data_IF_466760380292
#
_entry.id   IF_466760380292
#
_cell.length_a   1.000
_cell.length_b   1.000
_cell.length_c   1.000
_cell.angle_alpha   90.00
_cell.angle_beta   90.00
_cell.angle_gamma   90.00
#
_symmetry.space_group_name_H-M   'P 1'
#
loop_
_entity.id
_entity.type
_entity.pdbx_description
1 polymer ?
#
# COMPACT_ATOMS: atom_id res chain seq x y z
N UNK A 1 3.15 14.23 0.04
CA UNK A 1 2.24 13.51 -0.63
C UNK A 1 1.08 13.51 -0.01
N UNK A 2 0.01 13.63 -0.18
CA UNK A 2 -1.51 13.60 0.15
C UNK A 2 -2.52 12.40 -0.59
N UNK A 3 -3.19 12.11 -0.32
CA UNK A 3 -4.25 11.35 -1.01
C UNK A 3 -5.50 11.34 -0.88
N UNK A 4 -6.33 12.00 -1.63
CA UNK A 4 -7.93 11.99 -1.46
C UNK A 4 -8.78 10.91 -2.00
N UNK A 5 -9.56 10.06 -1.23
CA UNK A 5 -9.85 8.88 -1.45
C UNK A 5 -11.26 9.16 -1.25
N UNK A 6 -12.33 8.86 -2.48
CA UNK A 6 -13.69 8.80 -2.85
C UNK A 6 -14.54 8.10 -2.80
N UNK A 7 -15.78 7.70 -2.44
CA UNK A 7 -16.98 6.78 -2.03
C UNK A 7 -17.32 6.46 -3.71
N UNK A 8 -16.71 7.12 -4.76
CA UNK A 8 -16.74 6.45 -6.06
C UNK A 8 -16.06 4.98 -5.98
N UNK A 9 -14.98 4.87 -5.41
CA UNK A 9 -13.49 3.83 -5.64
C UNK A 9 -12.46 4.78 -6.22
N UNK A 10 -12.41 5.87 -6.51
CA UNK A 10 -11.39 6.34 -7.08
C UNK A 10 -10.29 7.40 -5.75
N UNK A 11 -8.78 7.21 -6.76
CA UNK A 11 -8.17 7.93 -5.70
C UNK A 11 -7.87 9.17 -6.30
N UNK A 12 -7.10 10.08 -5.95
CA UNK A 12 -6.47 11.44 -6.15
C UNK A 12 -5.44 11.15 -5.36
N UNK A 13 -4.30 12.36 -5.91
CA UNK A 13 -3.24 12.18 -4.98
C UNK A 13 -2.71 14.38 -5.35
N UNK A 14 -1.81 14.46 -4.32
CA UNK A 14 -1.36 15.68 -4.90
C UNK A 14 0.06 16.03 -3.89
N UNK A 15 0.78 16.37 -4.82
CA UNK A 15 2.47 16.20 -3.77
C UNK A 15 2.53 17.81 -3.29
N UNK A 16 2.28 17.81 -1.92
CA UNK A 16 3.17 19.26 -1.66
C UNK A 16 4.08 18.86 -0.68
N UNK A 17 5.04 19.93 -0.47
CA UNK A 17 6.01 19.56 0.72
C UNK A 17 5.93 19.13 2.00
N UNK A 18 7.24 18.06 2.45
CA UNK A 18 6.97 17.47 3.59
C UNK A 18 5.93 18.24 4.71
N UNK A 19 6.50 19.34 4.70
CA UNK A 19 6.28 20.18 5.79
C UNK A 19 4.62 20.89 5.80
N UNK A 20 3.60 20.12 4.86
CA UNK A 20 2.39 20.42 4.31
C UNK A 20 1.96 19.17 4.61
N UNK A 21 1.56 18.69 6.23
CA UNK A 21 0.92 17.07 6.23
C UNK A 21 -0.88 17.23 6.15
N UNK A 22 -1.57 16.54 6.22
CA UNK A 22 -2.87 16.15 6.45
C UNK A 22 -3.35 17.28 7.73
N UNK A 23 -2.65 16.69 9.39
CA UNK A 23 -2.54 17.78 10.19
C UNK A 23 -2.47 19.34 10.38
N UNK A 24 -1.24 19.55 9.67
CA UNK A 24 -0.98 20.88 9.22
C UNK A 24 -1.95 21.60 8.89
N UNK A 25 -2.90 20.74 7.95
CA UNK A 25 -4.06 21.75 6.76
C UNK A 25 -4.98 21.71 7.81
N UNK A 26 -5.16 20.86 8.89
CA UNK A 26 -6.33 20.58 9.67
C UNK A 26 -6.07 22.35 10.46
N UNK A 27 -4.76 22.10 11.28
CA UNK A 27 -4.36 23.22 11.69
C UNK A 27 -4.38 24.35 11.35
N UNK A 28 -4.35 24.69 10.31
CA UNK A 28 -3.94 26.13 9.58
C UNK A 28 -5.38 26.22 8.67
N UNK A 29 -6.83 25.40 8.77
CA UNK A 29 -7.87 26.05 8.04
C UNK A 29 -7.82 25.99 6.85
N UNK A 30 -6.88 24.99 6.06
CA UNK A 30 -6.26 24.98 4.52
C UNK A 30 -7.77 24.03 3.48
N UNK A 31 -8.34 25.05 3.18
CA UNK A 31 -8.86 23.78 2.13
C UNK A 31 -8.42 23.35 1.05
N UNK A 32 -8.10 21.97 2.10
CA UNK A 32 -7.48 20.57 0.79
C UNK A 32 -8.77 20.84 -0.63
N UNK A 33 -9.39 21.02 -1.19
CA UNK A 33 -10.30 20.81 -2.00
C UNK A 33 -10.12 21.23 -3.20
N UNK A 34 -9.70 22.77 -2.69
CA UNK A 34 -9.27 23.59 -3.64
C UNK A 34 -8.12 23.53 -4.60
N UNK A 35 -7.29 22.33 -3.94
CA UNK A 35 -5.97 22.26 -4.95
C UNK A 35 -6.32 21.28 -6.17
N UNK A 36 -5.03 21.33 -7.40
CA UNK A 36 -5.23 20.60 -8.24
C UNK A 36 -4.65 18.94 -8.15
N UNK A 37 -6.13 18.17 -7.82
CA UNK A 37 -5.58 16.87 -7.22
C UNK A 37 -5.78 15.81 -8.53
N UNK A 38 -4.43 15.39 -8.91
CA UNK A 38 -4.49 14.57 -10.27
C UNK A 38 -4.63 12.88 -9.68
N UNK A 39 -5.42 12.40 -10.83
CA UNK A 39 -5.73 10.83 -10.78
C UNK A 39 -4.44 10.43 -10.08
N UNK A 40 -5.19 9.01 -9.50
CA UNK A 40 -4.28 7.82 -9.08
C UNK A 40 -4.08 6.84 -9.39
N UNK A 41 -3.39 6.05 -9.59
CA UNK A 41 -3.42 4.43 -10.17
C UNK A 41 -4.35 3.48 -9.00
N UNK A 42 -4.35 4.24 -7.99
CA UNK A 42 -4.64 3.66 -6.83
C UNK A 42 -6.31 2.96 -6.79
N UNK A 43 -6.86 2.40 -6.76
CA UNK A 43 -8.10 2.19 -6.62
C UNK A 43 -8.62 2.52 -5.08
N UNK A 44 -9.20 2.77 -4.46
CA UNK A 44 -10.41 2.49 -2.97
C UNK A 44 -10.70 1.28 -2.81
N UNK A 45 -10.33 0.30 -1.55
CA UNK A 45 -10.31 -0.61 -1.83
C UNK A 45 -10.76 -0.79 0.10
N UNK A 46 -11.63 -1.58 0.74
CA UNK A 46 -12.05 -1.84 1.91
C UNK A 46 -10.73 -1.51 3.21
N UNK A 47 -9.28 -1.70 2.91
CA UNK A 47 -8.29 -1.39 3.42
C UNK A 47 -7.95 0.25 3.56
N UNK A 48 -8.12 0.58 2.38
CA UNK A 48 -7.37 2.11 2.43
C UNK A 48 -8.88 2.77 2.81
N UNK A 49 -10.27 2.42 2.81
CA UNK A 49 -11.23 2.92 3.57
C UNK A 49 -10.79 2.83 5.35
N UNK A 50 -10.91 1.37 5.64
CA UNK A 50 -10.27 1.49 6.96
C UNK A 50 -9.12 2.60 7.68
N UNK A 51 -7.77 2.15 6.62
CA UNK A 51 -7.22 3.23 7.11
C UNK A 51 -7.58 4.93 7.50
N UNK A 52 -8.30 5.90 6.19
CA UNK A 52 -9.14 6.17 5.94
C UNK A 52 -10.19 6.50 7.17
N UNK A 53 -10.67 6.13 7.61
CA UNK A 53 -11.42 6.06 8.79
C UNK A 53 -10.89 6.59 10.21
N UNK A 54 -10.03 6.00 10.10
CA UNK A 54 -8.30 6.41 11.55
C UNK A 54 -7.50 7.93 11.43
N UNK A 55 -7.22 7.78 10.48
CA UNK A 55 -5.89 8.42 10.25
C UNK A 55 -6.42 9.68 9.53
N UNK A 56 -7.45 9.78 8.35
CA UNK A 56 -7.60 11.05 7.60
C UNK A 56 -8.40 11.93 8.08
N UNK A 57 -8.50 12.92 7.50
CA UNK A 57 -9.45 14.16 7.40
C UNK A 57 -10.51 14.69 6.72
N UNK A 58 -11.41 15.01 6.79
CA UNK A 58 -12.81 15.18 6.11
C UNK A 58 -12.37 15.76 5.21
N UNK A 59 -13.04 16.34 4.20
CA UNK A 59 -13.20 16.82 3.07
C UNK A 59 -14.93 16.65 2.54
N UNK A 60 -15.45 17.83 1.87
CA UNK A 60 -16.54 17.71 1.12
C UNK A 60 -16.85 16.70 0.19
N UNK A 61 -15.50 16.03 -0.57
CA UNK A 61 -15.75 14.65 -1.56
C UNK A 61 -15.10 13.62 -1.29
N UNK A 62 -15.03 13.57 0.02
CA UNK A 62 -14.08 12.37 0.42
C UNK A 62 -13.01 12.33 1.73
N UNK A 63 -12.01 11.31 1.88
CA UNK A 63 -11.11 11.33 2.88
C UNK A 63 -9.72 11.95 2.62
N UNK A 64 -9.50 12.61 3.07
CA UNK A 64 -8.16 12.80 2.83
C UNK A 64 -6.75 12.13 3.66
N UNK A 65 -5.95 11.19 3.27
CA UNK A 65 -4.98 10.65 3.80
C UNK A 65 -3.50 11.16 3.45
N UNK A 66 -2.53 11.02 4.32
CA UNK A 66 -1.04 11.19 4.47
C UNK A 66 -0.59 9.74 3.83
N UNK A 67 0.20 10.20 2.33
CA UNK A 67 0.50 9.51 1.64
C UNK A 67 1.61 8.11 2.55
N UNK A 68 2.15 8.68 3.63
CA UNK A 68 2.96 7.61 4.64
C UNK A 68 1.89 6.39 4.87
N UNK A 69 0.46 6.83 5.76
CA UNK A 69 -0.54 5.95 6.11
C UNK A 69 -0.80 4.90 4.44
N UNK A 70 -0.89 5.42 3.43
CA UNK A 70 -0.81 4.88 1.76
C UNK A 70 0.24 4.12 1.37
N UNK A 71 1.17 4.77 1.55
CA UNK A 71 2.47 4.64 1.34
C UNK A 71 2.57 2.69 1.49
N UNK A 72 2.33 2.73 3.05
CA UNK A 72 3.19 1.66 3.37
C UNK A 72 1.90 0.41 3.34
N UNK A 73 0.87 0.28 2.88
CA UNK A 73 -0.26 -0.47 2.80
C UNK A 73 0.23 -0.67 1.10
N UNK A 74 0.44 0.26 0.38
CA UNK A 74 0.50 0.11 -1.12
C UNK A 74 2.05 -1.12 -1.15
N UNK A 75 3.06 -0.49 -0.61
CA UNK A 75 4.56 -1.03 -0.16
C UNK A 75 3.85 -2.61 -0.20
N UNK A 76 3.11 -2.90 0.78
CA UNK A 76 3.04 -4.32 0.94
C UNK A 76 2.11 -5.29 -0.38
N UNK A 77 1.72 -4.62 -1.33
CA UNK A 77 0.91 -5.28 -1.77
C UNK A 77 2.26 -5.41 -3.06
N UNK A 78 2.68 -4.46 -3.55
CA UNK A 78 3.74 -4.42 -4.20
C UNK A 78 4.98 -5.30 -3.92
N UNK A 79 5.31 -5.62 -2.56
CA UNK A 79 6.20 -6.54 -2.48
C UNK A 79 5.87 -8.60 -2.12
N UNK A 80 4.59 -8.33 -2.17
CA UNK A 80 3.96 -9.40 -2.52
C UNK A 80 4.25 -9.88 -3.86
N UNK A 81 3.63 -9.14 -4.38
CA UNK A 81 3.92 -9.27 -6.16
C UNK A 81 4.94 -9.50 -7.00
N UNK A 82 5.76 -8.32 -6.18
CA UNK A 82 7.26 -8.28 -6.98
C UNK A 82 7.88 -9.90 -6.60
N UNK A 83 7.73 -10.35 -5.51
CA UNK A 83 8.40 -11.20 -5.01
C UNK A 83 7.39 -12.88 -6.02
N UNK A 84 6.45 -12.79 -5.85
CA UNK A 84 5.67 -13.91 -6.91
C UNK A 84 6.30 -13.53 -8.21
N UNK A 85 6.31 -12.80 -8.80
CA UNK A 85 6.74 -12.78 -10.40
C UNK A 85 8.50 -12.79 -10.21
N UNK A 86 8.72 -12.14 -9.39
CA UNK A 86 10.42 -12.88 -8.98
C UNK A 86 10.74 -14.19 -9.14
N UNK A 87 9.76 -15.20 -8.41
CA UNK A 87 9.69 -16.94 -8.32
C UNK A 87 9.50 -17.56 -9.65
N UNK A 88 7.88 -16.71 -10.19
CA UNK A 88 7.66 -17.51 -11.39
C UNK A 88 9.10 -16.69 -12.18
N UNK A 89 9.36 -15.90 -12.50
CA UNK A 89 10.83 -15.45 -13.47
C UNK A 89 12.02 -16.95 -13.15
N UNK A 90 12.18 -16.75 -11.75
CA UNK A 90 13.32 -18.04 -11.42
C UNK A 90 13.00 -19.09 -11.92
N UNK A 91 12.14 -19.93 -11.51
CA UNK A 91 11.72 -20.99 -12.00
C UNK A 91 11.27 -21.33 -13.57
N UNK A 92 11.50 -20.21 -14.58
CA UNK A 92 11.48 -20.52 -15.86
C UNK A 92 12.51 -20.16 -16.36
N UNK A 93 13.80 -19.48 -15.73
CA UNK A 93 14.68 -19.86 -16.03
C UNK A 93 15.59 -20.84 -15.88
N UNK A 94 15.18 -21.13 -14.75
CA UNK A 94 15.70 -22.35 -14.37
C UNK A 94 15.18 -23.95 -15.10
N UNK A 95 14.14 -24.11 -15.54
CA UNK A 95 13.90 -24.72 -16.64
C UNK A 95 14.25 -24.82 -17.67
N UNK A 96 14.54 -23.71 -17.99
CA UNK A 96 14.97 -23.22 -19.46
C UNK A 96 17.04 -23.57 -19.61
N UNK A 97 17.18 -22.88 -19.11
CA UNK A 97 18.88 -22.65 -19.25
C UNK A 97 19.44 -23.58 -18.00
N UNK A 98 18.68 -24.20 -17.10
CA UNK A 98 19.41 -25.12 -15.85
C UNK A 98 20.40 -26.16 -16.41
N UNK A 99 19.82 -26.79 -17.39
CA UNK A 99 20.58 -28.05 -18.17
C UNK A 99 21.82 -27.51 -18.36
N UNK A 100 21.88 -26.38 -19.21
CA UNK A 100 23.10 -25.88 -19.70
C UNK A 100 24.01 -25.32 -18.97
N UNK A 101 23.42 -24.60 -17.97
CA UNK A 101 24.35 -23.68 -16.94
C UNK A 101 25.20 -24.59 -16.02
N UNK A 102 24.24 -25.67 -15.61
CA UNK A 102 24.73 -27.01 -14.85
C UNK A 102 26.00 -27.92 -15.56
N UNK A 103 26.21 -28.38 -16.79
CA UNK A 103 26.93 -28.57 -17.75
C UNK A 103 28.48 -27.34 -17.76
N UNK A 104 28.26 -26.67 -18.07
CA UNK A 104 29.14 -25.01 -18.14
C UNK A 104 29.88 -24.89 -16.50
N UNK A 105 29.32 -24.92 -15.41
CA UNK A 105 29.18 -24.61 -14.52
C UNK A 105 28.86 -25.92 -13.52
N UNK A 106 29.17 -26.96 -12.66
CA UNK A 106 28.90 -28.46 -11.96
C UNK A 106 28.65 -27.17 -10.37
N UNK A 107 27.54 -27.67 -10.09
CA UNK A 107 27.01 -26.85 -8.85
C UNK A 107 26.33 -25.84 -9.13
N UNK A 108 26.16 -25.19 -10.12
CA UNK A 108 25.50 -23.94 -10.29
C UNK A 108 23.66 -24.01 -9.77
N UNK A 109 23.14 -25.32 -9.77
CA UNK A 109 21.90 -25.30 -9.53
C UNK A 109 21.71 -25.55 -8.09
N UNK A 110 22.11 -26.06 -7.61
CA UNK A 110 22.22 -26.08 -6.48
C UNK A 110 22.47 -24.76 -5.39
N UNK A 111 23.69 -24.87 -5.93
CA UNK A 111 23.87 -22.63 -5.33
C UNK A 111 23.09 -21.87 -5.15
N UNK A 112 21.91 -21.83 -6.88
CA UNK A 112 21.14 -21.34 -7.45
C UNK A 112 20.10 -21.21 -6.33
N UNK A 113 19.71 -22.60 -5.73
CA UNK A 113 18.52 -22.86 -4.99
C UNK A 113 18.90 -22.66 -3.82
N UNK A 114 20.08 -22.85 -2.98
CA UNK A 114 20.54 -22.32 -1.58
C UNK A 114 20.46 -20.67 -1.91
N UNK A 115 20.85 -19.75 -2.45
CA UNK A 115 20.79 -18.67 -3.03
C UNK A 115 19.19 -18.35 -2.76
N UNK A 116 18.67 -18.41 -3.72
CA UNK A 116 16.81 -18.43 -3.51
C UNK A 116 16.40 -18.35 -2.32
N UNK A 117 16.69 -19.90 -1.70
CA UNK A 117 16.24 -20.00 -0.45
C UNK A 117 16.20 -19.24 0.44
N UNK A 118 17.23 -18.29 0.62
CA UNK A 118 18.25 -17.27 1.58
C UNK A 118 17.34 -15.96 1.27
N UNK A 119 17.25 -15.80 -0.18
CA UNK A 119 16.56 -14.64 -1.28
C UNK A 119 15.06 -14.73 -0.39
N UNK A 120 14.39 -15.84 -0.10
CA UNK A 120 13.06 -15.99 0.02
C UNK A 120 12.95 -15.81 1.38
N UNK A 121 13.36 -16.86 2.16
CA UNK A 121 13.16 -15.95 3.85
C UNK A 121 13.36 -14.46 3.97
N UNK A 122 14.60 -13.57 3.41
CA UNK A 122 14.44 -12.72 3.72
C UNK A 122 13.30 -11.39 3.51
N UNK A 123 12.93 -12.42 1.97
CA UNK A 123 11.75 -11.54 1.69
C UNK A 123 10.25 -11.79 2.29
N UNK A 124 10.37 -12.87 2.79
CA UNK A 124 8.99 -13.45 3.21
C UNK A 124 9.34 -12.35 4.98
N UNK A 125 10.26 -12.73 5.27
CA UNK A 125 10.30 -11.73 6.88
C UNK A 125 10.60 -9.84 6.47
N UNK A 126 10.49 -9.57 5.90
CA UNK A 126 9.97 -8.29 5.30
C UNK A 126 8.85 -7.40 5.06
N UNK A 127 8.41 -8.98 4.36
CA UNK A 127 6.47 -8.60 3.74
C UNK A 127 5.79 -9.09 5.72
N UNK A 128 6.42 -10.13 6.29
CA UNK A 128 5.33 -10.36 7.78
C UNK A 128 5.96 -8.92 8.52
N UNK A 129 6.88 -8.26 8.31
CA UNK A 129 7.14 -7.28 9.73
C UNK A 129 6.14 -5.59 8.60
N UNK A 130 6.52 -5.81 7.55
CA UNK A 130 5.45 -4.62 6.72
C UNK A 130 4.14 -5.05 6.82
N UNK A 131 3.92 -6.46 6.68
CA UNK A 131 2.51 -6.52 7.12
C UNK A 131 1.64 -6.34 8.75
N UNK A 132 2.84 -6.33 9.90
CA UNK A 132 2.38 -5.93 11.34
C UNK A 132 2.54 -4.30 11.27
N UNK A 133 3.43 -3.89 10.33
CA UNK A 133 3.44 -2.45 10.52
C UNK A 133 1.49 -1.74 9.96
N UNK A 134 1.62 -2.59 9.04
CA UNK A 134 -0.42 -2.32 8.30
C UNK A 134 -1.23 -2.53 9.56
N UNK A 135 -1.39 -3.78 10.33
CA UNK A 135 -2.29 -4.26 10.88
C UNK A 135 -2.18 -3.73 12.58
N UNK A 136 -1.06 -2.98 12.48
CA UNK A 136 -0.47 -2.54 14.18
C UNK A 136 -1.31 -1.06 14.07
N UNK A 137 -1.25 -0.16 12.55
CA UNK A 137 -2.11 0.69 12.32
C UNK A 137 -3.56 0.21 12.21
N UNK A 138 -4.20 -0.45 11.64
CA UNK A 138 -5.51 -1.01 11.64
C UNK A 138 -5.83 -1.42 12.71
N UNK A 139 -5.35 -1.82 14.05
CA UNK A 139 -5.53 -2.22 15.50
C UNK A 139 -6.08 -0.95 16.23
N UNK A 140 -5.51 0.33 15.80
CA UNK A 140 -6.37 1.17 16.10
C UNK A 140 -8.11 1.78 15.99
N UNK A 141 -8.59 2.33 17.12
CA UNK A 141 -10.07 2.51 16.76
C UNK A 141 -10.24 3.77 15.49
N UNK A 142 -11.15 3.02 15.37
CA UNK A 142 -12.19 3.88 13.95
C UNK A 142 -12.31 5.40 14.56
N UNK A 143 -11.90 6.43 14.00
CA UNK A 143 -12.86 7.52 14.32
C UNK A 143 -14.44 7.96 13.52
N UNK A 144 -15.36 7.78 14.80
CA UNK A 144 -16.74 7.67 14.71
C UNK A 144 -17.07 8.53 13.54
N UNK A 145 -16.79 10.22 13.53
CA UNK A 145 -16.46 10.76 12.81
C UNK A 145 -16.71 10.51 11.54
N UNK A 146 -15.33 10.40 10.98
CA UNK A 146 -15.06 9.90 9.88
C UNK A 146 -15.47 8.68 8.90
N UNK A 147 -15.92 7.82 9.75
CA UNK A 147 -17.26 7.11 9.54
C UNK A 147 -18.27 7.41 9.09
N UNK A 148 -18.85 8.07 9.71
CA UNK A 148 -20.23 9.00 9.72
C UNK A 148 -20.58 9.86 8.46
N UNK A 149 -19.18 10.39 8.25
CA UNK A 149 -18.48 11.43 7.27
C UNK A 149 -18.71 10.53 5.95
N UNK A 150 -17.83 9.67 5.66
CA UNK A 150 -17.68 8.46 4.68
C UNK A 150 -19.18 7.69 4.15
N UNK A 151 -19.84 7.48 5.08
CA UNK A 151 -21.41 7.15 4.91
C UNK A 151 -22.01 8.25 4.01
N UNK A 152 -22.25 9.51 4.62
CA UNK A 152 -23.19 10.23 4.90
C UNK A 152 -22.65 11.04 2.71
N UNK A 153 -21.59 10.21 2.37
CA UNK A 153 -21.15 10.79 1.13
C UNK A 153 -21.47 9.46 0.35
N UNK A 154 -22.24 8.44 0.33
CA UNK A 154 -22.78 7.06 0.01
C UNK A 154 -21.47 5.97 -0.23
N UNK A 155 -20.79 6.63 0.73
CA UNK A 155 -19.62 5.47 1.22
C UNK A 155 -19.90 4.22 1.63
N UNK A 156 -19.42 2.75 1.34
CA UNK A 156 -19.44 1.87 1.93
C UNK A 156 -18.41 1.95 3.14
N UNK A 157 -18.59 1.07 4.10
CA UNK A 157 -17.86 0.68 5.39
C UNK A 157 -17.60 -0.33 5.58
N UNK A 158 -16.17 -1.34 5.20
CA UNK A 158 -16.07 -2.37 5.34
C UNK A 158 -16.34 -3.01 6.95
N UNK A 159 -16.79 -4.23 7.15
CA UNK A 159 -16.54 -5.01 8.36
C UNK A 159 -15.66 -6.11 8.11
N UNK A 160 -14.79 -6.45 9.36
CA UNK A 160 -14.65 -5.42 10.92
C UNK A 160 -14.54 -3.64 10.13
N UNK A 161 -14.64 -3.21 11.11
CA UNK A 161 -14.00 -1.40 10.67
C UNK A 161 -12.50 -1.17 11.46
#
# INVERSE_FOLDING_TARGET
MLYLLMPTGEARWLDLPRSISASFALENDLDLETFDWKPAELKVDATLVRLAVRFGLPVRSGLVVDGGTVGEYVRVGQMIKTHHDADSAHTRLEEVNGPMMEALLPGWTEQTRELNARVDTSVEAAISEAVKEVDAQLAQAPKSELASHWRSLGGYLPDPL
#
